data_IF_724495501810
#
_entry.id   IF_724495501810
#
_cell.length_a   1.000
_cell.length_b   1.000
_cell.length_c   1.000
_cell.angle_alpha   90.00
_cell.angle_beta   90.00
_cell.angle_gamma   90.00
#
_symmetry.space_group_name_H-M   'P 1'
#
loop_
_entity.id
_entity.type
_entity.pdbx_description
1 polymer ?
#
# COMPACT_ATOMS: atom_id res chain seq x y z
N UNK A 1 -12.72 -19.19 15.04
CA UNK A 1 -11.86 -19.33 13.83
C UNK A 1 -10.53 -19.14 14.07
N UNK A 2 -9.36 -19.35 13.60
CA UNK A 2 -8.30 -19.05 13.27
C UNK A 2 -7.48 -18.08 12.80
N UNK A 3 -7.23 -17.27 13.49
CA UNK A 3 -6.69 -15.53 12.85
C UNK A 3 -5.69 -15.72 11.67
N UNK A 4 -4.70 -16.94 11.97
CA UNK A 4 -3.80 -17.28 10.62
C UNK A 4 -4.79 -18.16 9.32
N UNK A 5 -5.76 -18.35 9.71
CA UNK A 5 -6.95 -18.91 8.81
C UNK A 5 -7.66 -18.45 7.88
N UNK A 6 -8.62 -16.73 9.02
CA UNK A 6 -8.65 -15.55 8.68
C UNK A 6 -7.67 -15.10 7.26
N UNK A 7 -6.48 -14.69 7.94
CA UNK A 7 -5.31 -14.14 6.80
C UNK A 7 -5.15 -14.79 5.67
N UNK A 8 -5.29 -16.22 5.67
CA UNK A 8 -5.09 -16.76 4.54
C UNK A 8 -6.38 -16.78 3.61
N UNK A 9 -7.32 -16.45 3.98
CA UNK A 9 -8.83 -16.55 3.22
C UNK A 9 -8.35 -14.67 2.51
N UNK A 10 -7.95 -14.11 3.69
CA UNK A 10 -8.21 -12.50 2.75
C UNK A 10 -6.84 -12.60 2.22
N UNK A 11 -5.97 -13.18 1.66
CA UNK A 11 -4.54 -13.14 1.32
C UNK A 11 -5.19 -13.50 0.06
N UNK A 12 -5.95 -14.93 -0.11
CA UNK A 12 -6.34 -16.03 -1.10
C UNK A 12 -7.35 -14.94 -1.89
N UNK A 13 -8.18 -14.40 -1.50
CA UNK A 13 -9.27 -13.66 -2.08
C UNK A 13 -8.74 -12.21 -2.85
N UNK A 14 -7.46 -11.85 -2.66
CA UNK A 14 -6.92 -10.77 -3.02
C UNK A 14 -5.87 -11.14 -4.16
N UNK A 15 -5.22 -11.98 -3.98
CA UNK A 15 -4.30 -12.87 -5.07
C UNK A 15 -5.32 -13.64 -6.07
N UNK A 16 -6.78 -13.82 -5.77
CA UNK A 16 -7.05 -14.25 -7.22
C UNK A 16 -7.75 -13.60 -8.40
N UNK A 17 -7.69 -12.08 -7.98
CA UNK A 17 -7.80 -11.01 -8.98
C UNK A 17 -6.39 -10.60 -9.92
N UNK A 18 -6.05 -10.76 -10.99
CA UNK A 18 -4.86 -10.39 -11.27
C UNK A 18 -4.68 -9.34 -11.19
N UNK A 19 -3.46 -9.01 -10.91
CA UNK A 19 -2.93 -7.43 -10.84
C UNK A 19 -3.13 -6.25 -11.26
N UNK A 20 -3.81 -6.50 -12.68
CA UNK A 20 -3.89 -5.35 -13.60
C UNK A 20 -5.42 -5.11 -13.51
N UNK A 21 -6.55 -6.31 -12.74
CA UNK A 21 -7.60 -5.69 -12.00
C UNK A 21 -8.31 -5.97 -10.88
N UNK A 22 -7.04 -5.53 -9.99
CA UNK A 22 -7.19 -5.29 -8.56
C UNK A 22 -7.63 -3.40 -8.76
N UNK A 23 -8.42 -3.11 -7.70
CA UNK A 23 -9.21 -2.17 -7.45
C UNK A 23 -7.81 -0.70 -7.15
N UNK A 24 -7.08 -1.06 -6.44
CA UNK A 24 -5.88 -0.04 -6.45
C UNK A 24 -4.77 -0.14 -7.31
N UNK A 25 -4.62 -1.11 -8.28
CA UNK A 25 -4.09 -0.72 -9.66
C UNK A 25 -4.68 -0.08 -10.66
N UNK A 26 -5.95 -0.24 -10.89
CA UNK A 26 -6.81 0.32 -11.46
C UNK A 26 -6.71 2.23 -11.15
N UNK A 27 -7.43 2.38 -9.93
CA UNK A 27 -7.62 3.79 -9.23
C UNK A 27 -6.46 4.19 -8.20
N UNK A 28 -5.62 5.04 -8.93
CA UNK A 28 -4.58 4.94 -7.85
C UNK A 28 -5.39 6.53 -6.66
N UNK A 29 -5.95 7.32 -7.37
CA UNK A 29 -7.07 7.93 -5.79
C UNK A 29 -7.35 7.07 -4.63
N UNK A 30 -8.50 6.32 -5.34
CA UNK A 30 -8.66 5.20 -4.22
C UNK A 30 -7.36 4.28 -3.57
N UNK A 31 -6.24 4.48 -4.17
CA UNK A 31 -5.42 3.47 -3.46
C UNK A 31 -4.33 4.23 -2.50
N UNK A 32 -4.57 5.54 -2.80
CA UNK A 32 -4.09 6.82 -2.06
C UNK A 32 -4.56 7.19 -1.09
N UNK A 33 -6.15 7.10 -1.24
CA UNK A 33 -6.99 7.61 0.23
C UNK A 33 -7.04 6.53 0.96
N UNK A 34 -7.34 5.35 0.26
CA UNK A 34 -7.13 3.87 1.15
C UNK A 34 -5.76 4.27 1.96
N UNK A 35 -4.31 4.29 1.37
CA UNK A 35 -3.62 4.40 2.38
C UNK A 35 -3.03 5.30 3.31
N UNK A 36 -3.44 7.01 2.78
CA UNK A 36 -4.12 7.75 3.58
C UNK A 36 -5.20 7.67 5.31
N UNK A 37 -5.84 6.82 4.57
CA UNK A 37 -7.07 6.61 5.81
C UNK A 37 -6.50 5.62 6.80
N UNK A 38 -5.72 4.74 6.03
CA UNK A 38 -5.28 3.36 7.03
C UNK A 38 -3.79 4.36 7.90
N UNK A 39 -3.06 5.45 7.42
CA UNK A 39 -2.04 6.07 8.23
C UNK A 39 -2.68 6.50 9.27
N UNK A 40 -3.68 7.14 8.99
CA UNK A 40 -4.77 7.95 10.13
C UNK A 40 -5.34 7.02 11.10
N UNK A 41 -5.25 6.03 11.22
CA UNK A 41 -5.99 5.25 12.42
C UNK A 41 -4.51 5.07 13.52
N UNK A 42 -3.38 5.36 13.18
CA UNK A 42 -1.94 5.21 13.70
C UNK A 42 -1.43 6.46 14.17
N UNK A 43 -1.02 6.57 15.26
CA UNK A 43 -0.30 7.44 16.18
C UNK A 43 1.11 7.93 15.40
N UNK A 44 0.98 9.28 15.32
CA UNK A 44 2.05 9.78 14.41
C UNK A 44 3.55 9.10 14.85
N UNK A 45 3.56 8.63 16.16
CA UNK A 45 4.64 8.01 16.52
C UNK A 45 5.27 7.01 16.35
N UNK A 46 4.05 6.07 15.81
CA UNK A 46 3.90 4.74 15.57
C UNK A 46 3.82 4.26 14.19
N UNK A 47 3.79 5.34 13.06
CA UNK A 47 3.53 5.14 11.88
C UNK A 47 4.97 4.53 11.61
N UNK A 48 5.03 3.83 10.45
CA UNK A 48 6.06 2.79 9.78
C UNK A 48 7.15 3.98 8.74
N UNK A 49 6.30 4.98 8.38
CA UNK A 49 7.62 6.08 7.90
C UNK A 49 7.91 6.98 8.89
N UNK A 50 7.53 6.86 10.15
CA UNK A 50 8.00 7.87 11.63
C UNK A 50 9.26 7.14 11.83
N UNK A 51 8.90 6.19 12.22
CA UNK A 51 9.66 5.03 12.98
C UNK A 51 10.92 4.59 12.13
N UNK A 52 10.97 4.33 10.28
CA UNK A 52 11.89 4.49 9.90
C UNK A 52 12.01 5.16 8.55
N UNK A 53 12.63 6.18 8.95
CA UNK A 53 13.06 6.70 7.86
C UNK A 53 13.87 6.03 6.62
N UNK A 54 14.50 5.22 6.77
CA UNK A 54 15.10 4.03 5.58
C UNK A 54 14.04 4.25 4.69
N UNK A 55 12.83 3.31 5.53
CA UNK A 55 11.53 3.21 4.96
C UNK A 55 10.75 4.34 4.08
N UNK A 56 11.00 5.16 4.53
CA UNK A 56 10.27 6.60 4.07
C UNK A 56 10.90 6.43 2.78
N UNK A 57 12.23 7.18 2.67
CA UNK A 57 13.37 7.40 1.96
C UNK A 57 13.05 6.59 0.35
N UNK A 58 12.88 5.18 0.76
CA UNK A 58 13.05 4.32 -0.20
C UNK A 58 11.60 4.36 -1.36
N UNK A 59 10.31 4.87 -0.37
CA UNK A 59 9.23 4.25 -0.65
C UNK A 59 8.90 5.77 -1.84
N UNK A 60 9.85 7.22 -0.90
CA UNK A 60 9.84 8.42 -1.66
C UNK A 60 10.21 8.23 -3.53
N UNK A 61 11.73 7.53 -2.75
CA UNK A 61 12.13 7.42 -4.16
C UNK A 61 11.53 6.51 -5.63
N UNK A 62 10.69 5.24 -5.06
CA UNK A 62 10.50 4.51 -5.81
C UNK A 62 9.21 5.40 -6.33
N UNK A 63 8.38 6.30 -5.78
CA UNK A 63 7.76 6.95 -6.11
C UNK A 63 7.52 7.74 -7.17
N UNK A 64 8.75 8.55 -6.66
CA UNK A 64 9.87 9.68 -7.65
C UNK A 64 10.11 8.57 -9.08
N UNK A 65 10.97 7.67 -8.97
CA UNK A 65 10.80 6.76 -10.39
C UNK A 65 9.95 6.88 -11.34
N UNK A 66 8.91 6.35 -10.52
CA UNK A 66 7.29 6.01 -11.46
C UNK A 66 6.82 7.02 -11.77
N UNK A 67 7.14 8.37 -11.52
CA UNK A 67 6.25 9.59 -11.84
C UNK A 67 7.33 10.06 -12.92
N UNK A 68 8.85 9.61 -13.11
CA UNK A 68 9.22 10.03 -14.12
C UNK A 68 9.31 9.40 -15.24
N UNK A 69 9.12 7.47 -14.97
CA UNK A 69 9.19 6.56 -15.93
C UNK A 69 7.78 7.04 -17.01
N UNK A 70 6.49 8.23 -16.82
CA UNK A 70 5.17 7.99 -17.15
C UNK A 70 5.66 9.58 -18.35
N UNK A 71 6.53 9.79 -18.37
CA UNK A 71 7.22 11.28 -18.92
C UNK A 71 8.11 10.72 -19.97
N UNK A 72 7.69 10.05 -20.84
CA UNK A 72 8.44 9.59 -22.78
C UNK A 72 7.38 9.57 -23.24
#
# INVERSE_FOLDING_TARGET
>A
MDAEKQRAIARKGGESVPAEKRSFSQDRALASAAGRKGGQSVADEDRSFSRDRSLASQAGQKGGQASHSGRS
#
